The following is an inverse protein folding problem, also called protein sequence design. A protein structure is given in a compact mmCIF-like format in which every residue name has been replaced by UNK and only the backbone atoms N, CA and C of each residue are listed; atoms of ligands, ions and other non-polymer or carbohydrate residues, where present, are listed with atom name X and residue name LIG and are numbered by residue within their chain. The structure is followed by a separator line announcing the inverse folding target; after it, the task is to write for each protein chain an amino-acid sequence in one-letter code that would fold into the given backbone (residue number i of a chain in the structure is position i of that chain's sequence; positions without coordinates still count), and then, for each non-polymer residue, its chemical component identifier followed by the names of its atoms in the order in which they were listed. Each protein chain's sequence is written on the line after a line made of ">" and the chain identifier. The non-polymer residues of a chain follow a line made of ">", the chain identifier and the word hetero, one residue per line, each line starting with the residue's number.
data_IF_556230126288
#
_entry.id   IF_556230126288
#
_cell.length_a   1.000
_cell.length_b   1.000
_cell.length_c   1.000
_cell.angle_alpha   90.00
_cell.angle_beta   90.00
_cell.angle_gamma   90.00
#
_symmetry.space_group_name_H-M   'P 1'
#
loop_
_entity.id
_entity.type
_entity.pdbx_description
1 polymer ?
#
# COMPACT_ATOMS: atom_id res chain seq x y z
N UNK A 1 16.05 3.69 -28.24
CA UNK A 1 16.00 3.74 -27.17
C UNK A 1 14.25 2.61 -26.79
N UNK A 2 14.93 1.73 -26.67
CA UNK A 2 13.63 0.68 -26.13
C UNK A 2 14.43 -0.07 -25.27
N UNK A 3 14.73 -0.33 -23.80
CA UNK A 3 15.25 -0.96 -22.74
C UNK A 3 14.90 -0.45 -21.56
N UNK A 4 13.20 0.13 -21.58
CA UNK A 4 12.71 0.60 -20.44
C UNK A 4 11.93 -0.22 -19.75
N UNK A 5 10.41 -0.35 -20.97
CA UNK A 5 9.16 -1.29 -20.34
C UNK A 5 9.67 -2.89 -20.13
N UNK A 6 10.96 -3.53 -20.84
CA UNK A 6 11.00 -5.21 -20.48
C UNK A 6 11.67 -5.56 -19.15
N UNK A 7 12.18 -4.54 -18.77
CA UNK A 7 12.58 -4.33 -17.27
C UNK A 7 12.43 -4.14 -16.49
N UNK A 8 11.08 -3.71 -16.01
CA UNK A 8 10.31 -3.06 -15.09
C UNK A 8 9.00 -4.28 -15.17
N UNK A 9 8.64 -4.93 -16.70
CA UNK A 9 8.00 -5.90 -16.35
C UNK A 9 8.49 -7.34 -16.13
N UNK A 10 9.92 -7.58 -16.48
CA UNK A 10 10.31 -8.42 -15.95
C UNK A 10 10.82 -8.97 -14.59
N UNK A 11 11.08 -7.70 -13.60
CA UNK A 11 11.17 -7.54 -12.27
C UNK A 11 9.75 -7.33 -11.73
N UNK A 12 9.01 -6.85 -12.12
CA UNK A 12 7.45 -7.37 -11.56
C UNK A 12 7.14 -8.43 -11.19
N UNK A 13 7.22 -9.52 -12.39
CA UNK A 13 6.67 -10.91 -12.94
C UNK A 13 7.86 -12.10 -11.59
N UNK A 14 9.01 -11.09 -11.37
CA UNK A 14 10.04 -12.30 -10.48
C UNK A 14 9.63 -11.55 -9.20
N UNK A 15 8.99 -10.65 -8.82
CA UNK A 15 8.81 -10.30 -7.25
C UNK A 15 7.41 -11.28 -7.28
N UNK A 16 6.28 -10.85 -8.03
CA UNK A 16 5.03 -12.20 -8.20
C UNK A 16 5.03 -13.47 -8.22
N UNK A 17 6.39 -14.00 -9.03
CA UNK A 17 6.53 -15.38 -8.89
C UNK A 17 7.14 -15.68 -7.47
N UNK A 18 8.29 -15.05 -7.15
CA UNK A 18 9.37 -15.10 -5.71
C UNK A 18 9.65 -14.13 -5.11
N UNK A 19 8.26 -13.55 -4.13
CA UNK A 19 7.79 -12.24 -3.08
C UNK A 19 9.25 -12.58 -2.31
N UNK A 20 9.91 -11.27 -2.34
CA UNK A 20 10.78 -10.94 -1.64
C UNK A 20 10.31 -10.76 0.21
N UNK A 21 10.84 -11.21 1.13
CA UNK A 21 10.66 -10.99 2.68
C UNK A 21 9.00 -11.33 3.07
N UNK A 22 8.82 -11.79 2.61
CA UNK A 22 7.13 -12.12 2.70
C UNK A 22 6.98 -13.42 3.82
N UNK A 23 6.00 -12.85 4.96
CA UNK A 23 6.03 -13.53 6.04
C UNK A 23 5.90 -12.73 7.19
N UNK A 24 4.86 -13.71 8.00
CA UNK A 24 4.85 -12.42 9.65
C UNK A 24 6.71 -12.61 10.35
N UNK A 25 6.73 -11.85 11.58
CA UNK A 25 8.39 -11.40 12.10
C UNK A 25 7.19 -11.80 13.58
N UNK A 26 7.84 -12.66 14.42
CA UNK A 26 7.69 -12.74 16.27
C UNK A 26 8.10 -11.84 16.76
N UNK A 27 9.79 -10.97 16.64
CA UNK A 27 10.26 -10.51 17.16
C UNK A 27 10.64 -8.91 16.73
N UNK A 28 9.59 -8.74 16.11
CA UNK A 28 9.26 -7.57 15.67
C UNK A 28 9.30 -6.31 16.46
N UNK A 29 10.39 -4.89 16.72
CA UNK A 29 10.41 -3.85 17.46
C UNK A 29 9.33 -3.12 16.92
N UNK A 30 8.46 -2.91 15.42
CA UNK A 30 7.31 -2.10 15.10
C UNK A 30 6.24 -3.03 14.21
N UNK A 31 5.11 -3.54 14.29
CA UNK A 31 4.20 -4.37 13.22
C UNK A 31 2.85 -2.93 12.93
N UNK A 32 2.56 -3.16 11.95
CA UNK A 32 1.93 -2.08 11.14
C UNK A 32 0.96 -2.40 10.35
N UNK A 33 -0.68 -2.33 10.10
CA UNK A 33 -1.24 -2.78 9.02
C UNK A 33 -1.72 -1.32 8.55
N UNK A 34 -1.74 -1.07 7.06
CA UNK A 34 -2.18 -0.09 6.49
C UNK A 34 -3.84 -1.34 5.60
N UNK A 35 -4.72 -0.85 6.21
CA UNK A 35 -6.26 -1.59 6.11
C UNK A 35 -6.87 -0.66 4.71
N UNK A 36 -7.54 -1.31 3.77
CA UNK A 36 -8.38 -0.59 3.36
C UNK A 36 -9.84 -0.67 3.51
N UNK A 37 -10.59 0.21 4.42
CA UNK A 37 -11.62 -0.23 4.84
C UNK A 37 -13.14 -0.26 4.25
N UNK A 38 -13.00 -0.35 2.55
CA UNK A 38 -13.92 -0.88 1.63
C UNK A 38 -13.92 -2.13 0.94
N UNK A 39 -12.75 -2.21 1.02
CA UNK A 39 -12.18 -3.67 0.40
C UNK A 39 -12.41 -4.71 1.49
N UNK A 40 -11.75 -4.39 2.83
CA UNK A 40 -11.38 -5.22 3.59
C UNK A 40 -9.56 -5.95 3.54
N UNK A 41 -9.07 -5.70 2.43
CA UNK A 41 -7.95 -5.68 1.84
C UNK A 41 -6.55 -5.11 2.53
N UNK A 42 -5.53 -5.70 2.94
CA UNK A 42 -4.75 -4.95 4.20
C UNK A 42 -3.32 -5.12 3.68
N UNK A 43 -2.27 -4.71 4.20
CA UNK A 43 -0.82 -5.00 4.18
C UNK A 43 -0.42 -4.87 5.86
N UNK A 44 0.37 -5.95 6.24
CA UNK A 44 1.14 -5.68 7.49
C UNK A 44 2.56 -6.03 7.38
N UNK A 45 3.21 -4.89 7.90
CA UNK A 45 4.80 -4.82 8.06
C UNK A 45 4.94 -5.00 9.31
N UNK A 46 6.45 -5.77 9.49
CA UNK A 46 7.05 -5.95 10.75
C UNK A 46 8.39 -5.27 10.17
N UNK A 47 8.72 -4.50 11.47
CA UNK A 47 9.97 -3.71 11.21
C UNK A 47 11.40 -4.03 12.37
N UNK A 48 12.06 -4.54 12.49
CA UNK A 48 13.58 -4.85 13.22
C UNK A 48 14.02 -4.02 13.18
N UNK A 49 14.79 -3.16 14.07
CA UNK A 49 15.94 -2.60 13.94
C UNK A 49 17.35 -2.70 14.40
N UNK A 50 17.99 -2.08 14.25
CA UNK A 50 19.14 -2.32 14.79
C UNK A 50 19.78 -0.76 15.15
N UNK A 51 19.85 -0.51 16.29
CA UNK A 51 20.18 1.33 16.54
C UNK A 51 19.24 2.06 15.43
N UNK A 52 19.85 2.80 14.24
CA UNK A 52 19.14 3.48 13.45
C UNK A 52 18.90 2.97 12.16
N UNK A 53 19.47 1.47 11.36
CA UNK A 53 19.28 0.72 10.69
C UNK A 53 17.96 -0.46 10.89
N UNK A 54 17.65 -0.13 9.67
CA UNK A 54 16.70 -1.65 9.37
C UNK A 54 17.10 -2.45 9.15
N UNK A 55 17.24 -3.10 10.38
CA UNK A 55 18.07 -5.23 10.55
C UNK A 55 17.42 -5.65 9.75
N UNK A 56 15.40 -5.82 9.77
CA UNK A 56 14.86 -6.77 9.33
C UNK A 56 13.61 -6.25 9.05
N UNK A 57 12.86 -6.26 7.71
CA UNK A 57 11.48 -6.03 7.14
C UNK A 57 11.06 -7.31 6.86
N UNK A 58 9.67 -7.33 7.17
CA UNK A 58 8.62 -8.47 6.17
C UNK A 58 7.31 -8.19 6.27
N UNK A 59 6.63 -8.70 5.52
CA UNK A 59 5.00 -8.28 5.11
C UNK A 59 4.37 -9.55 5.34
N UNK A 60 3.11 -9.41 5.24
CA UNK A 60 1.94 -10.05 4.73
C UNK A 60 1.00 -9.54 4.34
N UNK A 61 -0.05 -10.12 3.32
CA UNK A 61 -1.09 -9.33 2.80
C UNK A 61 -2.08 -10.14 2.72
N UNK A 62 -3.24 -9.19 2.53
CA UNK A 62 -4.25 -9.69 1.60
C UNK A 62 -5.08 -9.21 0.66
N UNK A 63 -5.57 -9.63 -0.44
CA UNK A 63 -6.12 -9.08 -1.60
C UNK A 63 -5.31 -9.20 -2.59
N UNK A 64 -5.48 -8.13 -3.77
CA UNK A 64 -4.96 -8.55 -5.05
C UNK A 64 -3.48 -8.94 -5.12
N UNK A 65 -3.19 -9.65 -5.96
CA UNK A 65 -1.61 -9.78 -6.04
C UNK A 65 -0.62 -8.99 -6.33
N UNK A 66 -1.21 -7.42 -6.60
CA UNK A 66 -0.54 -6.15 -6.55
C UNK A 66 0.88 -6.10 -5.35
N UNK A 67 -0.43 -6.20 -4.40
CA UNK A 67 -0.03 -5.91 -3.22
C UNK A 67 0.98 -6.29 -2.70
N UNK A 68 1.34 -7.74 -2.70
CA UNK A 68 2.00 -8.99 -3.04
C UNK A 68 3.46 -8.35 -3.60
N UNK A 69 3.23 -8.12 -4.56
CA UNK A 69 4.09 -7.62 -5.51
C UNK A 69 5.01 -6.28 -5.27
N UNK A 70 4.40 -5.36 -4.62
CA UNK A 70 4.72 -3.99 -4.14
C UNK A 70 5.16 -3.77 -2.79
N UNK A 71 4.52 -4.99 -1.82
CA UNK A 71 4.92 -5.26 -0.41
C UNK A 71 6.33 -5.89 -0.74
N UNK A 72 6.49 -7.02 -1.65
CA UNK A 72 8.12 -7.10 -1.57
C UNK A 72 9.14 -6.50 -2.69
N UNK A 73 8.58 -5.73 -3.26
CA UNK A 73 9.71 -4.47 -3.84
C UNK A 73 9.99 -3.77 -2.97
N UNK A 74 8.76 -2.76 -2.28
CA UNK A 74 9.33 -2.01 -0.77
C UNK A 74 10.01 -2.80 0.12
N UNK A 75 9.88 -3.64 0.36
CA UNK A 75 10.68 -4.15 1.77
C UNK A 75 12.30 -4.87 1.28
N UNK A 76 12.60 -5.00 -0.27
CA UNK A 76 13.28 -5.01 -0.59
C UNK A 76 14.20 -4.03 -0.73
N UNK A 77 13.53 -2.56 -1.38
CA UNK A 77 14.03 -1.43 -1.34
C UNK A 77 14.38 -0.51 0.14
N UNK A 78 14.13 -1.09 0.88
CA UNK A 78 14.45 -0.44 2.45
C UNK A 78 15.41 -1.37 3.20
N UNK A 79 15.39 -2.67 3.19
CA UNK A 79 16.02 -3.27 4.07
C UNK A 79 17.30 -2.98 3.92
N UNK A 80 18.43 -2.97 5.20
CA UNK A 80 19.66 -2.46 5.67
C UNK A 80 20.01 -1.01 5.44
N UNK A 81 18.86 -0.10 5.09
CA UNK A 81 18.80 1.05 5.04
C UNK A 81 18.48 1.67 6.43
N UNK A 82 18.73 2.95 6.92
CA UNK A 82 18.43 4.34 8.11
C UNK A 82 16.86 4.15 8.08
N UNK A 83 16.24 3.96 8.98
CA UNK A 83 14.84 4.90 9.20
C UNK A 83 14.68 6.25 8.59
N UNK A 84 15.62 7.05 8.50
CA UNK A 84 15.68 8.34 7.81
C UNK A 84 15.52 8.21 6.49
N UNK A 85 16.12 7.31 5.49
CA UNK A 85 16.22 7.56 3.82
C UNK A 85 15.77 6.25 3.64
N UNK A 86 14.52 5.61 4.54
CA UNK A 86 13.56 4.75 4.39
C UNK A 86 12.23 5.40 4.07
N UNK A 87 12.05 6.68 5.19
CA UNK A 87 11.27 8.23 5.82
C UNK A 87 11.05 8.63 3.76
N UNK A 88 12.66 8.65 3.32
CA UNK A 88 12.59 9.93 1.93
C UNK A 88 12.07 9.35 1.26
N UNK A 89 12.22 7.34 1.05
CA UNK A 89 11.98 7.02 -0.48
C UNK A 89 9.95 7.13 0.13
N UNK A 90 9.77 6.20 1.12
CA UNK A 90 8.44 6.57 1.60
C UNK A 90 7.32 7.97 1.03
N UNK A 91 8.19 8.87 0.97
CA UNK A 91 7.49 10.28 0.96
C UNK A 91 7.76 10.64 -0.77
N UNK A 92 8.84 10.04 -1.06
CA UNK A 92 8.95 10.08 -2.84
C UNK A 92 7.78 9.10 -3.52
N UNK A 93 7.58 7.85 -3.03
CA UNK A 93 6.45 6.63 -3.39
C UNK A 93 5.16 7.41 -3.29
N UNK A 94 5.11 8.39 -2.25
CA UNK A 94 3.68 8.85 -1.54
C UNK A 94 3.64 9.76 -3.13
N UNK A 95 4.42 10.84 -3.54
CA UNK A 95 4.15 11.49 -3.97
C UNK A 95 3.63 10.99 -6.06
N UNK A 96 4.56 10.25 -6.29
CA UNK A 96 4.03 9.25 -7.14
C UNK A 96 2.74 8.59 -7.16
N UNK A 97 2.60 8.29 -5.93
CA UNK A 97 1.15 7.58 -6.06
C UNK A 97 -0.01 8.46 -5.76
N UNK A 98 0.08 9.78 -5.24
CA UNK A 98 -0.56 10.78 -5.47
C UNK A 98 -0.98 11.16 -6.90
N UNK A 99 0.22 11.68 -7.47
CA UNK A 99 0.21 11.63 -9.02
C UNK A 99 -0.34 10.29 -9.48
N UNK A 100 0.13 9.12 -9.40
CA UNK A 100 -1.01 8.40 -10.16
C UNK A 100 -2.83 8.28 -9.89
N UNK A 101 -3.15 8.66 -8.74
CA UNK A 101 -4.26 8.94 -8.67
C UNK A 101 -4.94 10.08 -9.79
N UNK A 102 -4.35 11.34 -8.99
CA UNK A 102 -4.38 12.28 -10.37
C UNK A 102 -4.38 11.45 -11.40
N UNK A 103 -3.51 10.94 -12.65
CA UNK A 103 -3.76 10.83 -13.77
C UNK A 103 -5.11 9.47 -14.04
N UNK A 104 -6.09 9.37 -13.13
CA UNK A 104 -6.77 8.27 -13.06
C UNK A 104 -7.57 9.18 -14.12
N UNK A 105 -8.31 8.46 -15.31
CA UNK A 105 -9.36 9.20 -16.21
C UNK A 105 -10.97 8.66 -16.11
N UNK A 106 -11.80 9.65 -16.03
CA UNK A 106 -13.26 9.39 -15.63
C UNK A 106 -14.03 8.84 -16.10
N UNK A 107 -14.72 7.65 -15.41
CA UNK A 107 -15.65 6.88 -15.96
C UNK A 107 -16.34 7.26 -17.23
N UNK A 108 -16.50 6.20 -18.33
CA UNK A 108 -17.47 6.73 -19.09
C UNK A 108 -18.91 6.88 -18.66
N UNK A 109 -19.54 7.40 -18.84
CA UNK A 109 -21.14 7.77 -18.63
C UNK A 109 -21.74 7.40 -19.96
N UNK A 110 -22.06 6.01 -19.65
CA UNK A 110 -23.28 5.38 -20.93
C UNK A 110 -24.81 5.89 -20.42
N UNK A 111 -25.50 6.92 -20.69
CA UNK A 111 -27.24 6.98 -20.40
C UNK A 111 -27.65 6.35 -21.54
N UNK A 112 -27.78 5.29 -21.81
CA UNK A 112 -28.40 4.16 -22.97
C UNK A 112 -28.91 3.15 -22.39
N UNK A 113 -27.78 2.87 -20.53
CA UNK A 113 -27.59 1.91 -20.68
C UNK A 113 -28.31 1.94 -19.10
N UNK A 114 -29.30 0.92 -18.76
CA UNK A 114 -29.55 0.97 -16.95
C UNK A 114 -28.88 1.75 -15.90
N UNK A 115 -29.74 2.44 -15.46
CA UNK A 115 -29.01 3.64 -14.36
C UNK A 115 -28.17 2.67 -13.67
N UNK A 116 -28.10 1.46 -13.14
CA UNK A 116 -27.15 0.86 -12.17
C UNK A 116 -25.82 0.15 -13.09
N UNK A 117 -25.73 0.88 -14.52
CA UNK A 117 -25.01 0.22 -15.14
C UNK A 117 -24.09 1.37 -16.37
N UNK A 118 -24.59 2.81 -16.11
CA UNK A 118 -24.64 3.55 -17.09
C UNK A 118 -23.08 4.36 -16.64
N UNK A 119 -22.45 3.94 -15.07
CA UNK A 119 -20.74 4.27 -14.88
C UNK A 119 -19.93 3.05 -15.16
N UNK A 120 -18.80 3.21 -15.75
CA UNK A 120 -17.88 2.40 -16.03
C UNK A 120 -17.07 2.35 -15.11
N UNK A 121 -16.79 0.83 -14.45
CA UNK A 121 -15.91 0.62 -13.50
C UNK A 121 -14.64 1.28 -14.09
N UNK A 122 -13.59 1.98 -12.68
CA UNK A 122 -12.67 2.48 -12.97
C UNK A 122 -11.44 1.87 -11.65
N UNK A 123 -10.72 0.79 -12.01
CA UNK A 123 -9.57 0.25 -11.24
C UNK A 123 -8.74 1.20 -10.32
N UNK A 124 -8.30 1.17 -9.52
CA UNK A 124 -7.59 1.84 -8.30
C UNK A 124 -7.03 0.68 -7.98
N UNK A 125 -7.19 -0.46 -7.83
CA UNK A 125 -6.77 -1.61 -7.19
C UNK A 125 -4.82 -1.58 -6.83
N UNK A 126 -3.80 -1.12 -8.39
CA UNK A 126 -2.72 -0.90 -8.08
C UNK A 126 -2.40 -0.22 -7.11
N UNK A 127 -3.25 1.27 -7.21
CA UNK A 127 -2.99 2.10 -6.77
C UNK A 127 -2.75 1.89 -4.65
N UNK A 128 -4.30 1.42 -4.47
CA UNK A 128 -4.84 1.34 -3.30
C UNK A 128 -3.95 0.22 -2.80
N UNK A 129 -3.16 -0.72 -3.70
CA UNK A 129 -2.04 -1.54 -2.99
C UNK A 129 -0.89 -0.54 -2.45
N UNK A 130 -0.26 0.10 -3.13
CA UNK A 130 0.73 0.45 -3.02
C UNK A 130 0.23 1.85 -1.76
N UNK A 131 -0.71 2.19 -1.57
CA UNK A 131 -1.10 3.36 -0.48
C UNK A 131 -1.08 2.45 0.98
N UNK A 132 -1.80 0.70 0.70
CA UNK A 132 -1.34 0.11 1.98
C UNK A 132 -0.36 -0.29 2.21
N UNK A 133 0.72 -0.53 1.45
CA UNK A 133 2.07 -0.79 1.94
C UNK A 133 2.68 0.30 2.42
N UNK A 134 2.46 1.03 1.98
CA UNK A 134 3.32 2.48 2.28
C UNK A 134 2.45 2.77 3.93
N UNK A 135 1.39 2.83 4.16
CA UNK A 135 0.84 3.05 5.18
C UNK A 135 0.83 1.62 6.23
N UNK A 136 0.89 0.84 5.83
CA UNK A 136 1.58 -0.28 6.67
C UNK A 136 3.22 -0.14 7.32
N UNK A 137 3.95 0.94 6.44
CA UNK A 137 4.80 0.91 7.12
C UNK A 137 5.11 1.91 8.05
N UNK A 138 4.38 3.17 7.92
CA UNK A 138 4.14 4.18 8.35
C UNK A 138 3.61 3.93 9.81
N UNK A 139 2.35 3.14 9.78
CA UNK A 139 1.84 2.71 11.14
C UNK A 139 2.70 1.74 11.88
N UNK A 140 4.00 0.70 10.75
CA UNK A 140 4.88 0.05 12.12
C UNK A 140 5.66 0.88 12.96
N UNK A 141 6.21 1.74 12.18
CA UNK A 141 7.04 2.89 12.76
C UNK A 141 6.23 4.07 13.79
N UNK A 142 5.06 4.00 13.82
CA UNK A 142 4.52 4.69 14.72
C UNK A 142 4.18 3.41 15.90
N UNK A 143 3.91 2.41 15.91
CA UNK A 143 3.92 1.14 16.64
C UNK A 143 5.22 1.16 17.81
N UNK A 144 5.85 1.25 16.75
CA UNK A 144 7.33 1.18 17.74
C UNK A 144 7.85 2.55 18.46
N UNK A 145 7.84 3.41 18.04
CA UNK A 145 7.46 4.53 18.91
C UNK A 145 6.55 4.65 19.77
N UNK A 146 5.75 4.58 19.54
CA UNK A 146 4.58 4.42 20.77
C UNK A 146 4.63 3.57 22.29
N UNK A 147 5.90 2.12 21.21
CA UNK A 147 5.92 1.00 22.39
C UNK A 147 7.41 1.86 23.40
N UNK A 148 7.92 2.47 22.73
CA UNK A 148 9.30 3.69 23.01
C UNK A 148 8.42 4.58 24.84
N UNK A 149 7.02 4.82 23.90
CA UNK A 149 6.75 6.16 24.88
C UNK A 149 5.71 4.79 26.36
N UNK A 150 6.23 3.69 26.04
CA UNK A 150 5.28 2.75 27.39
C UNK A 150 3.93 2.19 27.23
N UNK A 151 3.71 2.33 25.34
CA UNK A 151 2.35 2.02 25.44
C UNK A 151 2.51 0.54 25.05
N UNK A 152 1.61 -0.02 25.79
CA UNK A 152 1.62 -1.73 25.62
C UNK A 152 0.47 -2.12 24.20
N UNK A 153 0.76 -2.61 23.20
CA UNK A 153 -0.16 -3.01 21.93
C UNK A 153 0.80 -3.79 21.20
N UNK A 154 -0.28 -4.72 20.49
CA UNK A 154 0.10 -5.61 19.48
C UNK A 154 0.56 -5.42 18.55
N UNK A 155 0.13 -4.32 17.31
CA UNK A 155 -0.07 -3.83 16.29
C UNK A 155 -0.58 -2.59 16.37
N UNK A 156 0.08 -1.66 15.24
CA UNK A 156 -1.01 -0.78 14.91
C UNK A 156 -1.54 -0.14 13.65
N UNK A 157 -2.78 -0.34 13.60
CA UNK A 157 -3.74 -0.19 12.39
C UNK A 157 -3.68 1.45 11.88
N UNK A 158 -3.64 1.52 10.57
CA UNK A 158 -4.06 2.80 10.01
C UNK A 158 -4.63 2.30 8.75
N UNK A 159 -6.34 3.16 8.06
CA UNK A 159 -7.04 2.91 7.43
C UNK A 159 -5.91 3.90 6.46
N UNK A 160 -6.10 3.27 4.78
CA UNK A 160 -5.78 3.98 3.70
C UNK A 160 -6.99 4.97 3.40
N UNK A 161 -6.28 6.22 3.23
CA UNK A 161 -7.37 7.25 2.65
C UNK A 161 -7.12 7.45 0.84
N UNK A 162 -8.72 6.71 0.47
CA UNK A 162 -8.68 6.86 -1.07
C UNK A 162 -9.04 8.21 -1.50
N UNK A 163 -8.23 8.94 -2.22
CA UNK A 163 -8.30 10.13 -3.28
C UNK A 163 -9.32 9.78 -4.38
N UNK A 164 -10.88 10.16 -4.20
CA UNK A 164 -11.61 9.83 -5.00
C UNK A 164 -11.74 11.06 -6.28
N UNK A 165 -11.07 10.47 -7.20
CA UNK A 165 -10.51 11.68 -8.61
C UNK A 165 -11.78 12.35 -8.50
N UNK A 166 -13.20 11.93 -8.37
CA UNK A 166 -14.11 12.98 -9.30
C UNK A 166 -15.11 13.04 -7.99
N UNK A 167 -15.09 13.15 -6.44
CA UNK A 167 -15.64 12.85 -5.54
C UNK A 167 -14.71 13.67 -4.67
N UNK A 168 -15.29 14.92 -4.06
CA UNK A 168 -14.68 15.08 -2.89
C UNK A 168 -15.15 14.69 -0.97
N UNK A 169 -15.52 13.52 -1.64
CA UNK A 169 -16.03 12.56 -0.58
C UNK A 169 -15.28 11.39 -0.64
N UNK A 170 -15.18 10.59 0.70
CA UNK A 170 -14.53 9.07 0.79
C UNK A 170 -14.97 8.05 -0.33
N UNK A 171 -15.05 7.36 -0.92
CA UNK A 171 -15.05 6.49 -2.04
C UNK A 171 -16.03 5.39 -1.78
N UNK A 172 -15.83 5.36 -0.28
CA UNK A 172 -17.50 4.27 0.34
C UNK A 172 -18.68 4.61 -0.39
N UNK A 173 -18.66 6.21 -0.81
CA UNK A 173 -20.40 6.05 -1.57
C UNK A 173 -20.68 5.68 -3.13
N UNK A 174 -19.85 4.64 -3.22
CA UNK A 174 -19.84 4.72 -4.91
C UNK A 174 -20.28 2.96 -4.76
N UNK A 175 -20.71 2.24 -3.41
CA UNK A 175 -20.95 0.90 -2.87
C UNK A 175 -22.48 0.86 -2.35
N UNK A 176 -23.00 2.13 -2.22
CA UNK A 176 -24.21 1.99 -1.80
C UNK A 176 -25.45 2.85 -2.79
N UNK A 177 -25.37 2.67 -4.27
CA UNK A 177 -26.85 2.81 -4.74
C UNK A 177 -27.67 1.88 -4.76
N UNK A 178 -28.65 0.89 -3.06
CA UNK A 178 -29.62 0.69 -3.31
C UNK A 178 -30.88 1.87 -2.99
N UNK A 179 -31.15 2.00 -4.01
CA UNK A 179 -32.62 2.85 -4.08
C UNK A 179 -33.50 2.60 -5.38
#
# INVERSE_FOLDING_TARGET
>A
METQTGDIHSEALNHFANPKNFGPMDDADGIGTGLDNATQNYATIYLKMEGETIEKISYVARGSEDIVILGSVFTEMVIGDTLDNAWKRVDELQKELDAAYDSIEPPEIDLTKPEGEQVSAVSTQSQDGANMVLTAFRAAVRHMERKKEGIEEESFTMSISKRCPYSNSDCAAMAHVQG
#
